data_IF_993642750495
#
_entry.id   IF_993642750495
#
_cell.length_a   1.000
_cell.length_b   1.000
_cell.length_c   1.000
_cell.angle_alpha   90.00
_cell.angle_beta   90.00
_cell.angle_gamma   90.00
#
_symmetry.space_group_name_H-M   'P 1'
#
loop_
_entity.id
_entity.type
_entity.pdbx_description
1 polymer ?
#
# COMPACT_ATOMS: atom_id res chain seq x y z
N UNK A 1 3.89 42.25 21.29
CA UNK A 1 4.21 41.68 20.23
C UNK A 1 3.65 42.83 19.16
N UNK A 2 4.32 43.06 18.10
CA UNK A 2 4.17 44.01 16.99
C UNK A 2 3.04 43.59 16.24
N UNK A 3 1.99 44.11 15.95
CA UNK A 3 0.95 43.39 15.55
C UNK A 3 1.30 43.59 13.65
N UNK A 4 2.60 44.22 13.00
CA UNK A 4 3.18 43.99 11.96
C UNK A 4 4.23 42.39 11.74
N UNK A 5 4.55 41.75 13.04
CA UNK A 5 5.10 40.78 13.09
C UNK A 5 4.13 39.85 13.19
N UNK A 6 2.79 39.63 13.52
CA UNK A 6 2.42 38.18 13.83
C UNK A 6 1.36 38.62 12.36
N UNK A 7 1.07 39.71 11.90
CA UNK A 7 0.68 39.68 10.55
C UNK A 7 1.75 39.03 9.41
N UNK A 8 2.89 39.51 9.51
CA UNK A 8 3.84 38.73 8.45
C UNK A 8 4.06 36.71 8.71
N UNK A 9 4.12 36.63 10.35
CA UNK A 9 3.98 35.15 10.41
C UNK A 9 2.84 34.58 10.26
N UNK A 10 1.46 35.16 10.37
CA UNK A 10 0.60 34.48 10.36
C UNK A 10 0.52 34.06 8.32
N UNK A 11 0.74 34.70 7.90
CA UNK A 11 0.95 34.83 6.06
C UNK A 11 1.74 33.67 5.71
N UNK A 12 3.50 33.92 6.25
CA UNK A 12 3.91 32.69 6.19
C UNK A 12 3.65 31.75 6.23
N UNK A 13 3.13 31.08 7.66
CA UNK A 13 2.78 29.84 8.33
C UNK A 13 1.18 29.64 7.56
N UNK A 14 0.36 30.48 6.82
CA UNK A 14 -0.11 29.82 5.74
C UNK A 14 -0.01 29.67 4.11
N UNK A 15 0.97 30.41 4.07
CA UNK A 15 1.61 29.98 2.88
C UNK A 15 2.46 28.62 3.21
N UNK A 16 3.55 28.14 3.78
CA UNK A 16 3.93 27.02 4.32
C UNK A 16 2.77 25.79 4.71
N UNK A 17 1.79 26.07 4.92
CA UNK A 17 0.79 24.89 5.51
C UNK A 17 0.08 25.15 4.01
N UNK A 18 0.07 25.89 3.24
CA UNK A 18 -0.63 25.46 2.24
C UNK A 18 -0.02 24.75 0.72
N UNK A 19 1.59 24.93 0.90
CA UNK A 19 2.79 24.58 0.06
C UNK A 19 2.32 22.98 0.41
N UNK A 20 2.62 22.61 1.76
CA UNK A 20 2.97 21.44 2.63
C UNK A 20 1.62 20.63 2.05
N UNK A 21 0.15 21.31 1.99
CA UNK A 21 -1.12 20.56 2.29
C UNK A 21 -1.03 20.16 0.85
N UNK A 22 -0.83 21.30 -0.02
CA UNK A 22 -0.78 20.56 -1.67
C UNK A 22 -0.07 19.36 -1.85
N UNK A 23 1.70 19.41 -1.40
CA UNK A 23 2.65 18.40 -1.61
C UNK A 23 1.87 16.75 -0.69
N UNK A 24 1.59 17.32 -0.05
CA UNK A 24 1.21 16.18 1.47
C UNK A 24 0.01 15.13 0.08
N UNK A 25 -0.79 16.09 -0.04
CA UNK A 25 -2.01 14.96 -1.32
C UNK A 25 -1.01 14.25 -1.94
N UNK A 26 -0.32 14.58 -3.12
CA UNK A 26 0.57 14.06 -3.99
C UNK A 26 1.30 13.09 -3.56
N UNK A 27 2.30 13.43 -2.42
CA UNK A 27 2.87 12.51 -1.42
C UNK A 27 2.33 11.20 -0.99
N UNK A 28 1.15 11.42 -0.69
CA UNK A 28 0.13 10.77 -0.26
C UNK A 28 -0.35 9.51 -1.11
N UNK A 29 -0.72 10.00 -2.23
CA UNK A 29 -0.99 9.46 -3.36
C UNK A 29 0.32 8.49 -4.19
N UNK A 30 1.38 8.83 -4.23
CA UNK A 30 2.58 8.12 -4.38
C UNK A 30 2.81 7.09 -3.95
N UNK A 31 2.54 7.57 -2.33
CA UNK A 31 3.26 6.77 -1.04
C UNK A 31 2.31 5.62 -1.22
N UNK A 32 0.74 5.86 -1.42
CA UNK A 32 0.01 4.56 -1.31
C UNK A 32 0.57 3.40 -2.80
N UNK A 33 0.80 4.27 -3.83
CA UNK A 33 1.22 3.08 -5.04
C UNK A 33 2.39 2.38 -4.48
N UNK A 34 3.19 3.12 -4.13
CA UNK A 34 4.66 2.76 -4.00
C UNK A 34 4.44 1.56 -2.93
N UNK A 35 3.68 2.12 -2.10
CA UNK A 35 3.63 1.16 -0.37
C UNK A 35 2.58 -0.51 -0.86
N UNK A 36 1.62 0.20 -2.04
CA UNK A 36 0.76 -1.30 -3.17
C UNK A 36 1.90 -1.64 -3.52
N UNK A 37 2.98 -1.79 -4.46
CA UNK A 37 3.75 -2.16 -5.17
C UNK A 37 5.01 -2.83 -4.63
N UNK A 38 5.35 -2.14 -2.73
CA UNK A 38 6.38 -2.93 -2.68
C UNK A 38 5.89 -4.41 -1.69
N UNK A 39 4.65 -3.60 -0.98
CA UNK A 39 3.89 -4.53 0.07
C UNK A 39 2.94 -6.02 -0.52
N UNK A 40 2.42 -5.52 -1.52
CA UNK A 40 1.40 -6.19 -2.20
C UNK A 40 1.96 -6.99 -3.30
N UNK A 41 3.58 -7.32 -3.06
CA UNK A 41 4.18 -8.72 -4.04
C UNK A 41 4.62 -9.25 -3.46
N UNK A 42 3.14 -10.11 -2.26
CA UNK A 42 3.68 -11.30 -2.44
C UNK A 42 3.51 -12.19 -3.78
N UNK A 43 3.61 -11.98 -4.81
CA UNK A 43 3.27 -12.57 -6.27
C UNK A 43 4.38 -13.68 -6.12
N UNK A 44 5.10 -14.50 -5.19
CA UNK A 44 5.81 -15.72 -5.07
C UNK A 44 5.20 -16.27 -3.64
N UNK A 45 4.07 -15.85 -2.95
CA UNK A 45 3.86 -16.50 -1.94
C UNK A 45 2.08 -16.97 -2.26
N UNK A 46 1.91 -16.67 -3.19
CA UNK A 46 -0.33 -17.17 -3.37
C UNK A 46 0.24 -18.02 -4.42
N UNK A 47 1.58 -18.15 -5.33
CA UNK A 47 1.52 -19.30 -6.20
C UNK A 47 1.85 -20.72 -5.66
N UNK A 48 2.63 -20.82 -4.40
CA UNK A 48 2.88 -22.05 -4.17
C UNK A 48 2.14 -22.40 -3.15
N UNK A 49 0.78 -22.07 -2.80
CA UNK A 49 0.17 -22.47 -2.06
C UNK A 49 -1.18 -23.20 -2.79
N UNK A 50 -0.87 -23.18 -4.03
CA UNK A 50 -2.36 -24.20 -4.69
C UNK A 50 -2.03 -25.39 -5.61
N UNK A 51 -0.86 -25.48 -5.87
CA UNK A 51 -0.05 -26.93 -6.21
C UNK A 51 -0.45 -28.18 -5.54
N UNK A 52 0.01 -27.78 -4.25
CA UNK A 52 0.48 -29.01 -3.26
C UNK A 52 -0.99 -29.81 -3.01
N UNK A 53 -2.44 -28.72 -3.12
CA UNK A 53 -3.83 -29.11 -2.95
C UNK A 53 -4.49 -29.92 -3.87
N UNK A 54 -4.06 -29.58 -5.08
CA UNK A 54 -4.68 -30.28 -6.53
C UNK A 54 -3.97 -31.59 -6.30
N UNK A 55 -2.74 -31.62 -6.18
CA UNK A 55 -1.75 -32.88 -6.45
C UNK A 55 -2.35 -34.00 -5.28
N UNK A 56 -2.64 -33.64 -4.19
CA UNK A 56 -2.83 -34.36 -2.91
C UNK A 56 -4.19 -35.10 -3.35
N UNK A 57 -5.06 -34.78 -3.85
CA UNK A 57 -6.72 -34.73 -4.07
C UNK A 57 -7.04 -35.69 -5.10
N UNK A 58 -6.24 -35.49 -6.23
CA UNK A 58 -6.17 -36.23 -7.54
C UNK A 58 -5.37 -37.28 -7.65
N UNK A 59 -4.79 -38.02 -6.68
CA UNK A 59 -3.99 -39.50 -6.02
C UNK A 59 -5.23 -40.00 -5.13
N UNK A 60 -5.54 -39.41 -4.23
CA UNK A 60 -6.99 -40.10 -3.61
C UNK A 60 -7.97 -40.93 -4.04
N UNK A 61 -8.46 -39.71 -5.10
CA UNK A 61 -9.78 -40.32 -6.02
C UNK A 61 -9.21 -41.14 -6.98
N UNK A 62 -8.00 -41.74 -7.05
CA UNK A 62 -7.66 -43.33 -7.90
C UNK A 62 -7.07 -44.01 -6.81
N UNK A 63 -7.14 -44.19 -5.58
CA UNK A 63 -6.64 -45.23 -5.08
C UNK A 63 -8.39 -45.76 -4.30
N UNK A 64 -9.03 -44.73 -4.79
CA UNK A 64 -10.34 -45.57 -4.04
C UNK A 64 -11.35 -46.55 -5.11
N UNK A 65 -10.47 -46.61 -6.88
CA UNK A 65 -11.29 -47.59 -7.35
C UNK A 65 -10.31 -48.74 -7.78
N UNK A 66 -9.43 -49.31 -7.39
CA UNK A 66 -9.67 -50.85 -7.23
C UNK A 66 -10.00 -51.41 -6.32
N UNK A 67 -11.60 -52.09 -6.09
CA UNK A 67 -11.66 -52.46 -6.03
C UNK A 67 -12.40 -54.32 -6.46
#
# INVERSE_FOLDING_TARGET
MNIQDFIITAVFSGLIGLIIGYFLRDIISFFWRFYTTKIRQPKHLVQYHFEDIQTHSSQLARKGSSK
#
